data_IF_709605543658
#
_entry.id   IF_709605543658
#
_cell.length_a   1.000
_cell.length_b   1.000
_cell.length_c   1.000
_cell.angle_alpha   90.00
_cell.angle_beta   90.00
_cell.angle_gamma   90.00
#
_symmetry.space_group_name_H-M   'P 1'
#
loop_
_entity.id
_entity.type
_entity.pdbx_description
1 polymer ?
#
# COMPACT_ATOMS: atom_id res chain seq x y z
N UNK A 1 23.50 -29.31 -3.32
CA UNK A 1 22.77 -28.77 -3.78
C UNK A 1 22.13 -27.92 -3.43
N UNK A 2 21.58 -26.74 -2.63
CA UNK A 2 20.92 -25.84 -1.85
C UNK A 2 19.64 -25.52 -2.66
N UNK A 3 18.27 -26.36 -2.46
CA UNK A 3 17.26 -26.07 -2.77
C UNK A 3 17.36 -24.84 -2.14
N UNK A 4 17.18 -23.12 -2.35
CA UNK A 4 16.46 -22.50 -1.55
C UNK A 4 15.33 -22.08 -2.02
N UNK A 5 14.12 -21.71 -1.03
CA UNK A 5 12.59 -21.52 -1.18
C UNK A 5 12.31 -20.79 -1.90
N UNK A 6 11.37 -20.93 -3.00
CA UNK A 6 10.63 -19.78 -3.88
C UNK A 6 10.97 -18.57 -3.31
N UNK A 7 11.82 -17.84 -3.32
CA UNK A 7 11.69 -16.37 -2.71
C UNK A 7 12.49 -15.62 -3.85
N UNK A 8 11.94 -14.51 -4.34
CA UNK A 8 13.32 -14.02 -5.09
C UNK A 8 14.24 -12.89 -4.52
N UNK A 9 14.98 -13.63 -4.75
CA UNK A 9 15.89 -12.34 -3.54
C UNK A 9 15.63 -10.51 -4.33
N UNK A 10 15.65 -10.44 -5.27
CA UNK A 10 15.20 -9.22 -5.42
C UNK A 10 13.93 -8.24 -4.89
N UNK A 11 14.20 -7.18 -4.62
CA UNK A 11 12.71 -6.64 -3.86
C UNK A 11 12.18 -5.51 -5.08
N UNK A 12 11.08 -5.65 -5.31
CA UNK A 12 9.87 -4.72 -6.53
C UNK A 12 8.58 -4.69 -5.64
N UNK A 13 8.07 -3.85 -6.01
CA UNK A 13 6.49 -3.58 -6.05
C UNK A 13 5.79 -3.45 -7.60
N UNK A 14 4.35 -4.13 -6.84
CA UNK A 14 3.54 -4.07 -8.12
C UNK A 14 3.03 -2.97 -8.67
N UNK A 15 3.02 -2.68 -9.63
CA UNK A 15 1.95 -1.41 -9.96
C UNK A 15 1.30 -1.55 -10.69
N UNK A 16 0.56 -2.58 -11.54
CA UNK A 16 -0.61 -2.93 -12.13
C UNK A 16 -0.75 -2.90 -13.33
N UNK A 17 -1.73 -3.25 -14.09
CA UNK A 17 -2.25 -3.73 -15.27
C UNK A 17 -2.33 -2.47 -16.49
N UNK A 18 -1.64 -2.68 -17.19
CA UNK A 18 -1.53 -1.57 -18.58
C UNK A 18 -1.80 -2.59 -19.79
N UNK A 19 -2.03 -1.26 -20.65
CA UNK A 19 -2.29 -1.71 -22.32
C UNK A 19 -1.05 -1.61 -22.79
N UNK A 20 -0.85 -2.73 -24.00
CA UNK A 20 0.13 -2.37 -25.13
C UNK A 20 0.07 -1.84 -26.03
N UNK A 21 -0.20 -0.72 -26.32
CA UNK A 21 -0.44 0.32 -27.88
C UNK A 21 0.21 -0.75 -28.76
N UNK A 22 1.27 -1.29 -28.76
CA UNK A 22 1.92 -1.22 -29.85
C UNK A 22 2.59 -0.62 -30.96
N UNK A 23 2.81 0.89 -30.37
CA UNK A 23 2.84 1.96 -31.10
C UNK A 23 4.57 2.01 -30.60
N UNK A 24 5.52 2.55 -31.99
CA UNK A 24 6.91 2.09 -31.73
C UNK A 24 7.29 4.04 -30.95
N UNK A 25 8.32 4.30 -30.54
CA UNK A 25 8.34 2.91 -29.25
C UNK A 25 7.39 2.25 -28.48
N UNK A 26 7.14 0.75 -28.58
CA UNK A 26 6.76 -0.12 -26.96
C UNK A 26 6.75 0.88 -26.02
N UNK A 27 5.49 0.91 -24.99
CA UNK A 27 5.52 1.48 -23.60
C UNK A 27 7.07 0.65 -23.00
N UNK A 28 6.75 -0.56 -23.12
CA UNK A 28 8.16 -0.81 -22.74
C UNK A 28 8.62 -1.53 -24.15
N UNK A 29 9.89 -0.78 -24.38
CA UNK A 29 10.50 -1.04 -25.65
C UNK A 29 11.75 -2.45 -25.67
N UNK A 30 12.18 -3.15 -24.82
CA UNK A 30 13.29 -3.89 -24.52
C UNK A 30 12.24 -5.19 -24.53
N UNK A 31 12.93 -6.33 -25.07
CA UNK A 31 12.58 -7.51 -24.55
C UNK A 31 13.64 -8.45 -23.63
N UNK A 32 13.33 -8.82 -22.75
CA UNK A 32 14.68 -8.98 -22.04
C UNK A 32 14.44 -10.67 -22.11
N UNK A 33 13.78 -11.50 -22.44
CA UNK A 33 13.51 -12.26 -22.76
C UNK A 33 12.11 -13.31 -23.17
N UNK A 34 12.12 -14.44 -23.80
CA UNK A 34 10.72 -14.70 -24.03
C UNK A 34 10.86 -16.17 -24.18
N UNK A 35 9.89 -16.81 -22.91
CA UNK A 35 9.88 -18.36 -23.24
C UNK A 35 8.48 -18.91 -23.88
N UNK A 36 7.74 -18.15 -24.86
CA UNK A 36 6.46 -18.39 -25.29
C UNK A 36 7.13 -19.20 -26.43
N UNK A 37 8.45 -18.65 -27.33
CA UNK A 37 9.20 -18.72 -28.25
C UNK A 37 10.09 -20.25 -27.91
N UNK A 38 10.42 -20.51 -26.62
CA UNK A 38 11.22 -21.13 -26.13
C UNK A 38 12.79 -20.85 -26.05
N UNK A 39 12.97 -19.38 -27.20
CA UNK A 39 13.97 -18.85 -26.67
C UNK A 39 14.95 -18.08 -25.58
N UNK A 40 14.46 -18.34 -24.66
CA UNK A 40 15.25 -18.13 -23.53
C UNK A 40 15.60 -19.10 -22.67
N UNK A 41 15.60 -20.42 -23.56
CA UNK A 41 15.92 -22.04 -22.58
C UNK A 41 14.49 -22.27 -21.93
N UNK A 42 13.74 -21.47 -21.52
CA UNK A 42 12.33 -22.07 -20.57
C UNK A 42 11.06 -22.15 -21.50
N UNK A 43 10.08 -22.61 -21.27
CA UNK A 43 8.74 -22.73 -21.19
C UNK A 43 7.73 -22.12 -20.95
N UNK A 44 6.75 -21.89 -21.00
CA UNK A 44 5.90 -21.41 -20.09
C UNK A 44 5.45 -23.20 -19.60
N UNK A 45 5.42 -22.68 -18.59
CA UNK A 45 4.62 -24.08 -17.20
C UNK A 45 3.18 -24.18 -17.32
N UNK A 46 2.77 -23.91 -17.89
CA UNK A 46 1.09 -24.24 -18.08
C UNK A 46 0.52 -25.40 -16.76
N UNK A 47 1.33 -26.11 -16.50
CA UNK A 47 1.20 -27.56 -15.64
C UNK A 47 1.13 -26.96 -14.22
N UNK A 48 1.80 -26.02 -13.55
CA UNK A 48 2.33 -25.48 -12.87
C UNK A 48 2.50 -24.43 -12.64
N UNK A 49 1.28 -23.41 -13.18
CA UNK A 49 0.86 -22.07 -13.49
C UNK A 49 1.81 -20.98 -12.76
N UNK A 50 1.26 -21.69 -11.12
CA UNK A 50 1.72 -20.94 -9.94
C UNK A 50 3.21 -20.69 -9.83
N UNK A 51 3.35 -21.92 -9.99
CA UNK A 51 5.17 -21.80 -10.14
C UNK A 51 5.87 -21.26 -10.95
N UNK A 52 5.68 -21.10 -12.06
CA UNK A 52 5.49 -20.63 -12.90
C UNK A 52 5.74 -19.17 -13.08
N UNK A 53 4.70 -18.43 -12.68
CA UNK A 53 4.25 -16.90 -12.28
C UNK A 53 5.41 -16.41 -11.28
N UNK A 54 6.09 -17.71 -10.19
CA UNK A 54 7.05 -16.80 -9.57
C UNK A 54 8.01 -16.66 -9.85
N UNK A 55 8.37 -17.78 -10.53
CA UNK A 55 9.78 -17.09 -10.94
C UNK A 55 10.42 -16.75 -12.08
N UNK A 56 9.37 -16.60 -13.43
CA UNK A 56 9.20 -15.61 -14.45
C UNK A 56 9.31 -14.26 -13.78
N UNK A 57 8.31 -13.96 -12.77
CA UNK A 57 8.76 -12.91 -12.62
C UNK A 57 10.48 -12.43 -11.79
N UNK A 58 10.91 -13.28 -10.94
CA UNK A 58 12.26 -12.95 -10.38
C UNK A 58 12.84 -12.99 -11.66
N UNK A 59 13.10 -13.88 -12.74
CA UNK A 59 13.94 -14.02 -13.76
C UNK A 59 13.97 -12.75 -14.39
N UNK A 60 12.55 -12.49 -14.67
CA UNK A 60 12.41 -10.77 -15.57
C UNK A 60 13.14 -9.97 -14.38
N UNK A 61 12.92 -9.94 -12.76
CA UNK A 61 13.49 -8.84 -11.79
C UNK A 61 15.19 -9.06 -11.98
N UNK A 62 15.45 -10.14 -12.45
CA UNK A 62 16.83 -10.64 -12.68
C UNK A 62 17.28 -9.85 -13.86
N UNK A 63 16.76 -9.93 -14.72
CA UNK A 63 17.15 -9.52 -15.96
C UNK A 63 16.79 -8.27 -16.58
N UNK A 64 16.36 -7.57 -15.20
CA UNK A 64 16.16 -5.88 -15.71
C UNK A 64 17.22 -5.30 -14.71
N UNK A 65 17.86 -6.09 -13.64
CA UNK A 65 18.29 -5.47 -12.41
C UNK A 65 19.86 -5.21 -13.37
N UNK A 66 19.77 -6.74 -13.94
CA UNK A 66 21.26 -6.62 -14.99
C UNK A 66 21.59 -5.82 -15.95
N UNK A 67 20.29 -4.82 -16.28
CA UNK A 67 20.48 -4.08 -17.71
C UNK A 67 20.01 -2.62 -16.86
N UNK A 68 20.45 -2.36 -15.58
CA UNK A 68 20.24 -1.37 -14.53
C UNK A 68 18.61 -1.04 -14.99
N UNK A 69 17.59 -1.59 -15.24
CA UNK A 69 16.22 -1.10 -15.76
C UNK A 69 15.67 -0.87 -14.18
N UNK A 70 14.93 0.61 -14.15
CA UNK A 70 14.07 0.64 -12.79
C UNK A 70 11.91 0.02 -12.92
N UNK A 71 11.88 -0.54 -13.86
CA UNK A 71 10.73 -1.24 -14.07
C UNK A 71 10.76 -2.45 -14.58
N UNK A 72 10.08 -3.29 -15.07
CA UNK A 72 9.85 -4.52 -15.78
C UNK A 72 8.23 -4.78 -16.15
N UNK A 73 8.18 -5.87 -17.26
CA UNK A 73 6.69 -6.04 -17.18
C UNK A 73 6.56 -7.42 -17.67
N UNK A 74 6.12 -7.93 -17.51
CA UNK A 74 5.54 -9.53 -17.87
C UNK A 74 4.15 -9.48 -18.67
N UNK A 75 4.30 -9.55 -19.88
CA UNK A 75 3.29 -9.50 -20.57
C UNK A 75 3.16 -10.74 -21.50
N UNK A 76 1.80 -11.56 -22.09
CA UNK A 76 1.43 -12.37 -22.96
C UNK A 76 1.90 -13.81 -22.43
N UNK A 77 1.77 -14.08 -21.21
CA UNK A 77 1.96 -15.21 -19.79
C UNK A 77 3.50 -15.43 -20.08
N UNK A 78 4.25 -14.96 -20.86
CA UNK A 78 5.79 -15.34 -20.74
C UNK A 78 7.04 -14.41 -21.11
N UNK A 79 7.01 -13.55 -21.51
CA UNK A 79 7.33 -12.33 -22.34
C UNK A 79 7.71 -11.50 -21.30
N UNK A 80 9.53 -11.23 -20.93
CA UNK A 80 9.53 -10.38 -20.04
C UNK A 80 9.99 -8.92 -21.01
N UNK A 81 9.49 -8.05 -20.74
CA UNK A 81 9.60 -6.63 -21.20
C UNK A 81 10.15 -5.53 -20.12
N UNK A 82 10.87 -4.78 -20.74
CA UNK A 82 11.75 -3.32 -19.85
C UNK A 82 11.80 -1.90 -20.52
N UNK A 83 12.56 -1.10 -20.11
CA UNK A 83 13.24 -0.42 -21.16
C UNK A 83 13.64 1.13 -20.09
N UNK A 84 14.53 1.61 -20.73
CA UNK A 84 14.92 2.89 -20.49
C UNK A 84 13.63 3.53 -20.18
N UNK A 85 13.47 3.95 -18.74
CA UNK A 85 12.66 5.54 -18.63
C UNK A 85 11.21 4.91 -19.00
N UNK A 86 10.97 3.37 -18.48
CA UNK A 86 10.28 2.47 -18.96
C UNK A 86 8.85 3.36 -17.47
N UNK A 87 8.84 3.99 -16.44
CA UNK A 87 7.91 4.37 -15.77
C UNK A 87 7.21 5.39 -15.97
N UNK A 88 7.89 6.63 -17.54
CA UNK A 88 7.46 7.07 -18.02
C UNK A 88 5.92 6.80 -19.13
N UNK A 89 6.62 6.14 -19.98
CA UNK A 89 6.18 5.34 -21.27
C UNK A 89 4.96 4.04 -20.93
N UNK A 90 5.09 3.08 -20.31
CA UNK A 90 4.33 2.23 -19.82
C UNK A 90 2.67 2.90 -19.13
N UNK A 91 2.23 3.79 -18.50
CA UNK A 91 1.28 4.24 -18.53
C UNK A 91 0.17 4.87 -19.33
N UNK A 92 1.15 5.08 -20.81
CA UNK A 92 0.36 5.91 -22.04
C UNK A 92 -0.88 5.44 -22.39
N UNK A 93 -0.70 4.31 -22.57
CA UNK A 93 -2.51 3.37 -23.19
C UNK A 93 -3.35 3.58 -22.33
N UNK A 94 -2.86 3.73 -20.98
CA UNK A 94 -4.07 3.27 -19.60
C UNK A 94 -3.78 1.70 -18.79
N UNK A 95 -4.77 1.73 -18.13
CA UNK A 95 -4.94 0.49 -17.62
C UNK A 95 -5.39 -0.71 -18.61
N UNK A 96 -5.24 -1.75 -17.72
CA UNK A 96 -5.86 -2.78 -18.46
C UNK A 96 -6.30 -3.50 -17.66
N UNK A 97 -7.41 -4.58 -18.33
CA UNK A 97 -7.95 -5.71 -16.84
C UNK A 97 -7.92 -7.30 -17.23
N UNK A 98 -6.45 -7.19 -18.51
CA UNK A 98 -6.44 -8.37 -18.94
C UNK A 98 -4.75 -8.65 -18.22
N UNK A 99 -4.97 -8.96 -16.64
CA UNK A 99 -3.81 -9.65 -16.41
C UNK A 99 -4.04 -10.48 -15.20
N UNK A 100 -3.64 -11.99 -15.26
CA UNK A 100 -4.03 -12.95 -14.09
C UNK A 100 -2.26 -13.34 -13.09
N UNK A 101 -3.18 -13.80 -11.96
CA UNK A 101 -2.37 -14.18 -11.39
C UNK A 101 -2.63 -15.55 -11.42
N UNK A 102 -2.12 -16.04 -10.05
CA UNK A 102 -2.10 -17.59 -9.69
C UNK A 102 -3.49 -18.22 -9.97
N UNK A 103 -3.26 -19.43 -10.20
CA UNK A 103 -5.14 -20.10 -10.32
C UNK A 103 -5.92 -19.55 -11.99
N UNK A 104 -5.38 -19.03 -12.49
CA UNK A 104 -5.68 -17.91 -13.58
C UNK A 104 -6.17 -16.79 -13.15
N UNK A 105 -6.78 -16.69 -12.05
CA UNK A 105 -7.41 -15.59 -11.18
C UNK A 105 -7.53 -14.32 -12.07
N UNK A 106 -8.19 -13.21 -11.95
CA UNK A 106 -8.11 -12.06 -12.55
C UNK A 106 -6.83 -11.21 -11.01
N UNK A 107 -5.96 -10.52 -11.98
CA UNK A 107 -4.76 -9.91 -10.76
C UNK A 107 -5.22 -9.03 -10.12
N UNK A 108 -5.64 -9.29 -8.85
CA UNK A 108 -6.16 -8.32 -7.82
C UNK A 108 -4.81 -7.22 -7.31
N UNK A 109 -4.73 -6.18 -7.21
CA UNK A 109 -4.15 -5.12 -7.06
C UNK A 109 -3.31 -4.99 -5.43
N UNK A 110 -4.41 -5.46 -5.16
CA UNK A 110 -4.03 -5.40 -3.28
C UNK A 110 -3.83 -7.09 -2.61
N UNK A 111 -3.69 -7.88 -3.78
CA UNK A 111 -3.06 -9.35 -3.40
C UNK A 111 -1.61 -9.48 -3.24
N UNK A 112 -0.72 -10.17 -2.82
CA UNK A 112 0.38 -10.46 -2.42
C UNK A 112 0.73 -11.20 -3.48
N UNK A 113 0.04 -12.17 -4.28
CA UNK A 113 0.37 -12.92 -5.66
C UNK A 113 1.09 -12.19 -6.50
N UNK A 114 2.33 -12.67 -7.57
CA UNK A 114 2.41 -12.06 -8.57
C UNK A 114 1.55 -12.25 -9.94
N UNK A 115 1.34 -11.62 -10.76
CA UNK A 115 0.78 -11.08 -12.02
C UNK A 115 1.58 -11.18 -12.77
N UNK A 116 0.61 -11.63 -14.23
CA UNK A 116 1.35 -11.99 -15.75
C UNK A 116 0.64 -11.04 -16.66
N UNK A 117 0.64 -10.36 -17.40
CA UNK A 117 -0.27 -9.80 -18.65
C UNK A 117 -0.91 -10.47 -19.38
N UNK A 118 -2.09 -10.69 -20.25
CA UNK A 118 -2.19 -11.79 -21.33
C UNK A 118 -1.83 -10.90 -22.23
N UNK A 119 -2.52 -11.22 -23.46
CA UNK A 119 -2.41 -10.81 -24.98
C UNK A 119 -1.90 -8.97 -24.84
N UNK A 120 -1.28 -8.58 -25.25
CA UNK A 120 -1.34 -6.90 -25.59
C UNK A 120 -1.19 -6.44 -24.04
N UNK A 121 -1.12 -6.44 -23.11
CA UNK A 121 -1.07 -6.29 -21.74
C UNK A 121 0.10 -6.60 -20.83
N UNK A 122 0.70 -5.34 -19.66
CA UNK A 122 1.77 -5.55 -19.28
C UNK A 122 1.26 -5.90 -18.01
N UNK A 123 1.69 -6.69 -17.13
CA UNK A 123 1.52 -6.36 -15.61
C UNK A 123 2.74 -5.74 -14.96
N UNK A 124 3.26 -4.57 -14.75
CA UNK A 124 4.11 -3.85 -14.88
C UNK A 124 4.71 -3.50 -12.78
N UNK A 125 5.79 -3.88 -12.66
CA UNK A 125 6.57 -4.03 -11.66
C UNK A 125 7.82 -2.85 -11.48
N UNK A 126 7.75 -2.50 -10.09
CA UNK A 126 9.30 -1.66 -9.98
C UNK A 126 9.75 -2.00 -9.77
N UNK A 127 11.45 -2.20 -9.85
CA UNK A 127 12.15 -2.68 -9.11
C UNK A 127 12.59 -1.48 -7.64
N UNK A 128 12.36 -2.04 -6.12
CA UNK A 128 12.72 -1.16 -5.31
C UNK A 128 14.48 -1.88 -5.46
N UNK A 129 15.00 -0.25 -5.34
CA UNK A 129 16.65 -0.21 -5.00
C UNK A 129 16.74 -0.98 -3.69
N UNK A 130 17.44 -2.10 -3.90
CA UNK A 130 18.54 -3.00 -3.10
C UNK A 130 19.24 -3.05 -3.84
N UNK A 131 20.50 -2.31 -3.02
CA UNK A 131 21.94 -3.17 -2.69
C UNK A 131 23.12 -2.01 -3.69
N UNK A 132 21.98 -2.86 -5.33
CA UNK A 132 23.08 -2.50 -6.39
C UNK A 132 23.01 -1.13 -6.97
N UNK A 133 22.26 -0.19 -6.41
CA UNK A 133 22.19 1.25 -6.97
C UNK A 133 23.16 2.09 -5.46
N UNK A 134 22.56 2.09 -4.49
CA UNK A 134 22.66 2.92 -3.13
C UNK A 134 23.71 2.19 -2.24
N UNK A 135 24.85 2.86 -2.08
CA UNK A 135 25.75 1.68 -1.10
C UNK A 135 24.71 2.58 0.55
N UNK A 136 23.93 3.11 0.62
CA UNK A 136 23.43 3.68 1.99
C UNK A 136 21.71 3.34 1.98
N UNK A 137 21.55 2.81 2.86
CA UNK A 137 19.78 2.00 3.36
C UNK A 137 19.39 3.40 3.83
N UNK A 138 18.15 3.84 3.15
CA UNK A 138 16.78 4.90 3.77
C UNK A 138 15.56 3.76 3.40
N UNK A 139 14.62 4.70 3.94
CA UNK A 139 13.30 4.20 3.82
C UNK A 139 12.22 5.08 3.45
N UNK A 140 11.70 5.06 2.36
CA UNK A 140 10.43 6.01 2.20
C UNK A 140 9.57 6.34 3.08
N UNK A 141 9.56 7.92 3.75
CA UNK A 141 8.62 8.02 5.18
C UNK A 141 7.39 8.59 4.31
N UNK A 142 7.16 9.66 3.11
CA UNK A 142 6.23 10.22 2.42
C UNK A 142 6.45 11.16 2.05
N UNK A 143 5.49 11.59 1.35
CA UNK A 143 5.68 13.59 0.60
C UNK A 143 4.59 14.46 1.60
N UNK A 144 5.06 15.36 1.87
CA UNK A 144 5.19 16.14 2.56
C UNK A 144 4.87 17.63 2.39
N UNK A 145 3.74 18.22 2.62
CA UNK A 145 3.37 19.56 2.33
C UNK A 145 3.97 20.59 3.44
N UNK A 146 5.15 20.84 3.34
CA UNK A 146 5.59 21.77 4.42
C UNK A 146 7.13 22.63 3.87
N UNK A 147 6.84 23.70 3.28
CA UNK A 147 7.89 24.74 2.92
C UNK A 147 9.30 24.85 4.28
N UNK A 148 9.41 24.35 5.39
CA UNK A 148 10.12 24.25 6.35
C UNK A 148 11.03 22.89 7.06
N UNK A 149 10.14 22.07 6.70
CA UNK A 149 10.66 20.71 7.56
C UNK A 149 11.72 20.17 7.27
N UNK A 150 12.42 21.10 6.43
CA UNK A 150 13.89 20.51 5.85
C UNK A 150 14.84 21.90 5.52
N UNK A 151 15.15 22.97 6.45
CA UNK A 151 15.96 23.96 6.30
C UNK A 151 17.41 23.67 5.54
N UNK A 152 17.84 22.57 5.71
CA UNK A 152 19.54 22.35 5.67
C UNK A 152 19.40 22.22 3.86
N UNK A 153 19.95 22.89 3.02
CA UNK A 153 20.03 22.12 1.35
C UNK A 153 21.18 21.51 1.52
N UNK A 154 21.22 19.97 1.59
CA UNK A 154 22.11 18.95 1.01
C UNK A 154 23.43 19.80 0.05
N UNK A 155 22.50 19.60 -1.39
CA UNK A 155 23.12 19.86 -2.74
C UNK A 155 21.67 19.89 -3.39
N UNK A 156 21.96 20.59 -4.99
CA UNK A 156 20.90 20.88 -6.13
C UNK A 156 21.84 20.62 -6.92
N UNK A 157 20.96 20.47 -8.03
CA UNK A 157 21.44 19.52 -9.57
C UNK A 157 20.84 20.37 -10.33
N UNK A 158 19.72 21.50 -9.90
CA UNK A 158 18.84 22.10 -10.45
C UNK A 158 19.59 23.77 -10.73
N UNK A 159 20.51 23.99 -10.02
CA UNK A 159 21.34 25.65 -9.92
C UNK A 159 22.58 25.22 -10.19
N UNK A 160 22.81 25.63 -11.50
CA UNK A 160 24.59 25.46 -11.54
C UNK A 160 25.19 26.42 -10.25
N UNK A 161 24.43 27.17 -10.80
CA UNK A 161 25.48 28.58 -9.95
C UNK A 161 25.19 28.82 -8.48
N UNK A 162 24.55 27.47 -7.49
CA UNK A 162 24.93 27.68 -6.15
C UNK A 162 25.54 26.95 -5.59
N UNK A 163 26.34 27.33 -4.64
CA UNK A 163 27.80 26.91 -4.60
C UNK A 163 27.43 26.05 -3.41
N UNK A 164 26.15 24.80 -3.61
CA UNK A 164 25.94 23.65 -3.27
C UNK A 164 25.42 22.85 -4.45
N UNK A 165 26.06 23.37 -5.55
CA UNK A 165 26.07 22.53 -7.18
C UNK A 165 26.35 21.07 -6.86
N UNK A 166 25.80 20.28 -7.44
CA UNK A 166 26.52 18.71 -7.39
C UNK A 166 27.33 18.54 -8.06
N UNK A 167 27.92 19.31 -9.78
CA UNK A 167 28.33 18.99 -10.77
C UNK A 167 27.30 18.22 -11.18
N UNK A 168 26.33 17.36 -11.10
CA UNK A 168 25.41 16.63 -11.90
C UNK A 168 23.98 17.45 -12.49
N UNK A 169 24.17 17.81 -13.78
CA UNK A 169 22.94 18.11 -14.54
C UNK A 169 21.69 17.60 -14.37
N UNK A 170 20.53 18.04 -14.12
CA UNK A 170 19.04 17.12 -14.07
C UNK A 170 18.99 16.85 -15.27
N UNK A 171 18.37 15.07 -15.31
CA UNK A 171 18.82 14.27 -16.33
C UNK A 171 16.94 14.54 -16.59
N UNK A 172 16.19 14.84 -16.66
CA UNK A 172 14.59 14.79 -17.11
C UNK A 172 14.10 13.77 -18.40
N UNK A 173 14.99 13.50 -19.36
CA UNK A 173 14.91 12.39 -20.04
C UNK A 173 14.99 10.83 -19.41
N UNK A 174 15.39 11.10 -18.75
CA UNK A 174 15.57 9.74 -17.45
C UNK A 174 15.34 9.75 -16.35
N UNK A 175 14.27 10.22 -15.81
CA UNK A 175 13.57 10.49 -14.87
C UNK A 175 13.94 9.87 -13.61
N UNK A 176 13.61 8.17 -14.00
CA UNK A 176 13.66 7.41 -12.93
C UNK A 176 14.94 6.70 -12.36
N UNK A 177 15.85 6.54 -13.50
CA UNK A 177 17.40 6.60 -12.98
C UNK A 177 18.07 7.41 -12.40
N UNK A 178 17.48 8.60 -13.26
CA UNK A 178 18.17 10.19 -12.24
C UNK A 178 17.58 10.61 -10.84
N UNK A 179 15.86 10.04 -10.51
CA UNK A 179 15.12 10.26 -9.05
C UNK A 179 15.73 9.11 -8.31
N UNK A 180 16.63 7.96 -8.74
CA UNK A 180 16.86 6.70 -7.92
C UNK A 180 18.77 7.26 -7.55
N UNK A 181 19.59 7.92 -8.46
CA UNK A 181 20.66 8.77 -7.98
C UNK A 181 20.38 9.75 -7.55
N UNK A 182 19.39 10.39 -7.68
CA UNK A 182 19.39 11.84 -6.62
C UNK A 182 18.92 11.17 -5.26
N UNK A 183 18.00 10.07 -5.02
CA UNK A 183 17.36 9.51 -3.60
C UNK A 183 19.15 9.25 -3.18
N UNK A 184 19.47 8.42 -3.93
CA UNK A 184 20.88 7.62 -2.74
C UNK A 184 22.23 8.83 -2.53
N UNK A 185 22.12 9.52 -3.41
CA UNK A 185 23.15 10.92 -2.79
C UNK A 185 22.91 11.52 -1.90
N UNK A 186 21.38 11.80 -1.78
CA UNK A 186 20.90 12.67 -0.49
C UNK A 186 20.91 11.55 0.38
N UNK A 187 21.02 10.50 0.84
CA UNK A 187 20.58 9.11 1.61
C UNK A 187 22.08 9.63 2.24
N UNK A 188 23.13 9.23 1.61
CA UNK A 188 24.41 8.92 1.59
C UNK A 188 25.21 10.62 2.41
N UNK A 189 24.72 11.48 1.61
CA UNK A 189 24.83 13.36 2.45
C UNK A 189 24.08 13.54 3.57
N UNK A 190 22.92 13.08 3.90
CA UNK A 190 22.40 12.79 5.00
C UNK A 190 23.07 12.11 6.53
N UNK A 191 23.65 10.66 5.37
CA UNK A 191 24.29 10.01 6.64
C UNK A 191 25.24 10.64 7.18
N UNK A 192 26.23 11.18 5.88
CA UNK A 192 27.54 11.63 6.76
C UNK A 192 27.42 12.77 7.39
N UNK A 193 26.50 13.98 7.39
CA UNK A 193 26.29 14.96 8.72
C UNK A 193 25.47 14.15 9.45
N UNK A 194 25.35 13.11 9.72
CA UNK A 194 24.87 12.21 11.14
C UNK A 194 22.85 13.10 11.17
N UNK A 195 22.47 13.32 9.73
CA UNK A 195 20.88 13.86 9.78
C UNK A 195 20.45 12.62 9.70
N UNK A 196 18.82 12.49 10.30
CA UNK A 196 18.11 11.41 10.75
C UNK A 196 16.58 11.40 9.45
N UNK A 197 16.80 12.53 9.03
CA UNK A 197 15.71 12.76 7.52
C UNK A 197 15.96 13.70 6.17
N UNK A 198 15.77 13.18 5.02
CA UNK A 198 15.82 13.95 4.16
C UNK A 198 14.61 14.03 3.31
N UNK A 199 14.63 14.96 2.24
CA UNK A 199 13.24 15.08 1.14
C UNK A 199 13.94 15.59 0.20
N UNK A 200 13.48 15.16 -0.83
CA UNK A 200 13.44 15.76 -2.15
C UNK A 200 12.89 16.82 -2.75
N UNK A 201 13.48 18.32 -3.12
CA UNK A 201 12.57 19.26 -3.22
C UNK A 201 12.95 19.75 -5.04
N UNK A 202 11.78 20.78 -5.65
CA UNK A 202 11.68 21.29 -6.88
C UNK A 202 12.75 20.45 -7.69
N UNK A 203 12.64 19.14 -8.21
CA UNK A 203 12.97 18.38 -9.25
C UNK A 203 14.36 18.34 -8.95
N UNK A 204 15.37 18.54 -8.10
CA UNK A 204 17.20 18.11 -8.05
C UNK A 204 17.74 18.53 -6.99
N UNK A 205 16.74 18.77 -5.84
CA UNK A 205 17.80 19.36 -4.58
C UNK A 205 17.08 18.55 -3.41
N UNK A 206 18.26 18.25 -3.07
CA UNK A 206 17.90 17.12 -1.43
C UNK A 206 18.19 18.69 -0.12
N UNK A 207 16.56 17.84 0.55
CA UNK A 207 16.83 18.84 1.91
C UNK A 207 17.18 17.99 2.81
N UNK A 208 17.73 18.47 4.32
CA UNK A 208 17.39 17.36 5.32
C UNK A 208 17.35 17.95 6.70
N UNK A 209 16.79 18.00 7.66
CA UNK A 209 16.65 18.35 9.33
C UNK A 209 17.55 17.16 10.24
N UNK A 210 17.64 17.85 10.98
CA UNK A 210 17.80 17.20 12.44
C UNK A 210 17.50 16.83 13.14
N UNK A 211 17.59 15.51 13.89
CA UNK A 211 16.99 15.07 14.71
C UNK A 211 15.63 15.22 15.50
N UNK A 212 15.76 16.64 15.56
CA UNK A 212 14.54 17.47 16.53
C UNK A 212 14.13 18.36 16.17
N UNK A 213 13.62 18.43 14.74
CA UNK A 213 12.61 18.88 13.88
C UNK A 213 11.41 18.17 14.28
N UNK A 214 10.24 18.64 14.59
CA UNK A 214 9.07 18.51 14.87
C UNK A 214 8.25 18.57 13.51
N UNK A 215 8.16 16.85 13.21
CA UNK A 215 7.37 16.51 11.98
C UNK A 215 6.28 16.35 12.51
N UNK A 216 4.98 17.50 12.74
CA UNK A 216 3.52 17.51 13.04
C UNK A 216 3.15 15.86 12.42
N UNK A 217 2.63 15.37 12.40
CA UNK A 217 2.24 13.81 11.87
C UNK A 217 0.83 14.25 11.10
N UNK A 218 0.90 14.92 9.57
CA UNK A 218 -0.18 14.96 8.86
C UNK A 218 -0.34 13.91 7.82
N UNK A 219 -1.58 12.79 8.48
CA UNK A 219 -2.00 11.76 6.91
C UNK A 219 -2.58 12.78 5.99
N UNK A 220 -2.30 12.65 4.22
CA UNK A 220 -2.55 12.26 3.41
C UNK A 220 -1.99 11.57 2.10
N UNK A 221 -2.41 11.04 1.97
CA UNK A 221 -1.70 10.19 0.51
C UNK A 221 -2.59 10.98 -0.75
N UNK A 222 -1.73 10.22 -1.99
CA UNK A 222 -2.65 10.69 -3.15
C UNK A 222 -2.55 9.30 -4.01
N UNK A 223 -3.81 8.80 -4.18
CA UNK A 223 -3.02 7.25 -4.34
C UNK A 223 -4.35 6.54 -3.52
N UNK A 224 -5.67 6.63 -4.16
CA UNK A 224 -6.69 5.51 -3.58
C UNK A 224 -6.79 5.09 -2.28
N UNK A 225 -7.50 5.94 -1.53
CA UNK A 225 -7.98 5.69 -0.01
C UNK A 225 -8.27 4.55 0.26
N UNK A 226 -7.77 3.46 0.22
CA UNK A 226 -8.60 2.22 1.13
C UNK A 226 -7.94 2.40 2.66
N UNK A 227 -9.17 2.41 3.23
CA UNK A 227 -9.63 2.69 4.82
C UNK A 227 -8.25 2.67 5.86
N UNK A 228 -8.06 3.38 5.98
CA UNK A 228 -6.97 2.83 7.28
C UNK A 228 -7.74 2.05 8.56
N UNK A 229 -7.67 1.32 8.75
CA UNK A 229 -7.59 0.74 10.17
C UNK A 229 -5.74 -0.27 10.10
N UNK A 230 -5.71 0.79 10.86
CA UNK A 230 -4.58 0.27 11.86
C UNK A 230 -5.52 -0.08 12.92
N UNK A 231 -5.75 -1.32 13.06
CA UNK A 231 -6.42 -1.62 14.14
C UNK A 231 -5.57 -2.02 15.26
N UNK A 232 -5.04 -1.16 15.85
CA UNK A 232 -4.15 -0.62 17.27
C UNK A 232 -5.04 -1.66 18.19
N UNK A 233 -4.68 -2.88 18.20
CA UNK A 233 -5.13 -4.17 19.70
C UNK A 233 -5.22 -3.36 20.53
N UNK A 234 -6.16 -2.85 20.83
CA UNK A 234 -6.18 -2.37 22.50
C UNK A 234 -5.33 -3.18 23.06
N UNK A 235 -4.44 -3.41 24.01
CA UNK A 235 -3.83 -4.04 25.18
C UNK A 235 -4.76 -5.29 25.66
N UNK A 236 -4.82 -6.83 25.72
CA UNK A 236 -5.75 -7.35 26.23
C UNK A 236 -6.11 -6.68 27.99
N UNK A 237 -5.84 -6.05 28.83
CA UNK A 237 -6.03 -5.48 29.78
C UNK A 237 -7.30 -4.44 29.69
N UNK A 238 -7.39 -3.46 28.83
CA UNK A 238 -8.27 -2.76 27.91
C UNK A 238 -9.46 -3.33 27.40
N UNK A 239 -9.21 -4.41 26.66
CA UNK A 239 -10.67 -5.05 26.43
C UNK A 239 -11.29 -5.41 27.61
N UNK A 240 -10.21 -6.53 28.32
CA UNK A 240 -11.21 -6.83 29.19
C UNK A 240 -11.71 -6.02 30.22
N UNK A 241 -11.55 -4.60 30.40
CA UNK A 241 -12.13 -3.76 31.48
C UNK A 241 -13.60 -3.01 29.92
N UNK A 242 -13.56 -2.96 28.81
CA UNK A 242 -14.82 -2.90 27.86
C UNK A 242 -15.62 -3.80 28.26
N UNK A 243 -15.40 -4.80 28.24
CA UNK A 243 -16.31 -6.45 28.63
C UNK A 243 -16.93 -6.17 29.43
N UNK A 244 -16.05 -6.06 31.06
CA UNK A 244 -16.40 -5.75 32.39
C UNK A 244 -17.65 -4.25 32.61
N UNK A 245 -17.44 -3.30 31.67
CA UNK A 245 -18.42 -2.08 31.94
C UNK A 245 -19.31 -2.63 31.08
N UNK A 246 -19.43 -3.24 30.17
CA UNK A 246 -20.59 -3.89 28.65
C UNK A 246 -21.31 -4.88 29.90
N UNK A 247 -20.81 -5.73 30.29
CA UNK A 247 -21.83 -6.80 31.67
C UNK A 247 -22.54 -6.27 32.35
N UNK A 248 -21.67 -4.79 33.36
CA UNK A 248 -22.20 -4.36 34.11
C UNK A 248 -23.41 -3.05 33.52
N UNK A 249 -23.26 -2.72 32.42
CA UNK A 249 -24.15 -2.17 31.62
C UNK A 249 -25.88 -2.56 31.14
N UNK A 250 -25.61 -3.96 30.87
CA UNK A 250 -26.36 -4.85 30.86
C UNK A 250 -27.27 -5.36 32.10
N UNK A 251 -26.24 -5.50 32.89
CA UNK A 251 -27.23 -6.00 34.40
C UNK A 251 -28.11 -4.74 34.90
N UNK A 252 -27.40 -3.36 34.52
CA UNK A 252 -28.27 -2.36 35.02
C UNK A 252 -29.46 -2.46 34.38
N UNK A 253 -29.69 -2.40 32.96
CA UNK A 253 -30.58 -2.55 32.35
C UNK A 253 -31.91 -3.31 32.84
N UNK A 254 -30.99 -4.52 32.59
CA UNK A 254 -32.36 -5.65 32.97
C UNK A 254 -32.62 -5.27 34.26
N UNK A 255 -31.95 -4.68 35.16
CA UNK A 255 -32.51 -4.09 36.89
C UNK A 255 -33.37 -3.52 36.78
N UNK A 256 -33.16 -2.59 35.99
CA UNK A 256 -34.24 -1.01 35.48
C UNK A 256 -35.26 -1.89 34.84
N UNK A 257 -35.23 -2.60 33.60
CA UNK A 257 -36.48 -3.30 33.19
C UNK A 257 -37.14 -4.35 34.05
N UNK A 258 -36.59 -4.89 34.80
CA UNK A 258 -37.39 -5.49 35.57
C UNK A 258 -38.29 -4.39 36.94
N UNK A 259 -37.44 -3.69 37.49
CA UNK A 259 -37.82 -2.63 38.70
C UNK A 259 -39.19 -1.90 38.09
N UNK A 260 -39.18 -1.26 36.27
CA UNK A 260 -40.38 -1.13 36.14
C UNK A 260 -41.44 -1.92 35.48
N UNK A 261 -41.02 -3.18 35.15
CA UNK A 261 -42.10 -4.48 35.48
C UNK A 261 -42.53 -4.85 36.38
N UNK A 262 -42.07 -4.92 38.04
CA UNK A 262 -42.69 -5.13 39.10
C UNK A 262 -43.49 -3.53 39.09
N UNK A 263 -42.93 -1.99 39.23
CA UNK A 263 -43.60 -1.15 39.47
C UNK A 263 -45.41 -0.72 38.26
N UNK A 264 -44.93 -1.67 36.92
CA UNK A 264 -46.50 -1.46 36.26
C UNK A 264 -47.55 -2.51 37.15
N UNK A 265 -46.72 -3.75 37.15
CA UNK A 265 -47.92 -4.80 37.96
C UNK A 265 -48.12 -4.56 38.90
N UNK A 266 -47.51 -3.61 39.90
CA UNK A 266 -47.98 -3.22 41.20
C UNK A 266 -49.14 -1.86 41.07
N UNK A 267 -48.88 -1.18 39.98
CA UNK A 267 -49.80 0.05 39.35
C UNK A 267 -51.17 -0.76 38.99
N UNK A 268 -51.20 -1.72 38.37
CA UNK A 268 -52.44 -2.27 37.54
C UNK A 268 -52.82 -3.35 38.58
N UNK A 269 -52.37 -3.92 39.61
CA UNK A 269 -53.12 -4.67 40.91
C UNK A 269 -53.65 -3.49 41.89
N UNK A 270 -53.02 -2.50 41.93
CA UNK A 270 -53.49 -1.41 42.45
C UNK A 270 -54.82 -0.39 41.62
N UNK A 271 -54.50 -0.40 40.71
CA UNK A 271 -56.04 -0.31 39.27
C UNK A 271 -57.47 -1.73 39.44
N UNK A 272 -56.83 -2.82 39.62
CA UNK A 272 -57.45 -3.80 39.70
C UNK A 272 -58.33 -3.99 41.15
N UNK A 273 -57.80 -3.51 42.30
CA UNK A 273 -58.32 -3.73 43.34
C UNK A 273 -59.19 -2.41 43.99
N UNK A 274 -59.01 -1.31 43.02
CA UNK A 274 -59.75 0.13 43.33
C UNK A 274 -61.27 -0.21 42.55
N UNK A 275 -60.90 -1.00 41.34
CA UNK A 275 -61.97 -1.42 40.33
C UNK A 275 -63.44 -3.06 41.45
N UNK A 276 -62.36 -3.54 42.40
CA UNK A 276 -63.08 -4.50 43.37
C UNK A 276 -63.80 -3.76 44.02
N UNK A 277 -63.05 -2.60 44.79
CA UNK A 277 -63.73 -1.76 46.13
C UNK A 277 -65.15 -0.51 44.99
N UNK A 278 -64.87 -0.36 43.89
CA UNK A 278 -66.03 0.21 43.23
C UNK A 278 -66.78 -1.22 42.82
N UNK A 279 -67.14 -2.13 42.56
CA UNK A 279 -68.15 -2.86 42.62
C UNK A 279 -68.83 -3.35 43.94
N UNK A 280 -68.20 -3.46 44.55
CA UNK A 280 -68.53 -3.41 46.05
C UNK A 280 -69.48 -2.28 46.64
N UNK A 281 -69.11 -1.40 46.18
CA UNK A 281 -69.80 -0.22 46.33
C UNK A 281 -71.00 0.12 45.79
N UNK A 282 -71.29 -0.10 43.96
CA UNK A 282 -72.42 -0.57 43.31
C UNK A 282 -73.70 -1.43 44.14
N UNK A 283 -72.94 -2.38 44.60
CA UNK A 283 -74.24 -3.29 45.08
C UNK A 283 -74.65 -2.92 46.39
N UNK A 284 -74.00 -2.01 47.78
CA UNK A 284 -74.65 -1.56 48.30
C UNK A 284 -75.51 -0.46 48.45
N UNK A 285 -75.36 0.06 47.19
CA UNK A 285 -76.32 1.39 46.62
C UNK A 285 -77.63 0.67 45.70
N UNK A 286 -77.71 -0.82 45.33
CA UNK A 286 -79.38 -1.26 44.70
C UNK A 286 -79.75 -1.55 46.26
N UNK A 287 -79.46 -1.98 47.19
CA UNK A 287 -80.25 -2.26 48.08
C UNK A 287 -80.54 -1.47 49.43
N UNK A 288 -80.54 -0.06 48.99
CA UNK A 288 -81.26 0.98 49.77
C UNK A 288 -82.72 1.15 49.01
#
# INVERSE_FOLDING_TARGET
MKIEDGACDLKFIKIGCFKDDQIEPRPLPELLFNDRDGSSGQEIDWKNWDKYVDDITCRCAKAAAKNRFGYFALQFYGECWSGQDAGASFPRAGRSSHCVSKGFEKCAERSRKNCVGESLSNFVYMMLAHESLCHVKYEKVGCYNNNRAFPILLFTDSNSNSPKYSNVSLDLSHWNSYIMDLTCRCAAKTKEHNYKYFSLQNFGGGKSSRPRARMKKKLCCGGLAGIDSSRKNLPDWMIAILIFLGVIALYMMYALTRWIYVKRLQGTLFRYRKEIDRSETSDVVSHV
#
